data_IF_352308394462
#
_entry.id   IF_352308394462
#
_cell.length_a   1.000
_cell.length_b   1.000
_cell.length_c   1.000
_cell.angle_alpha   90.00
_cell.angle_beta   90.00
_cell.angle_gamma   90.00
#
_symmetry.space_group_name_H-M   'P 1'
#
loop_
_entity.id
_entity.type
_entity.pdbx_description
1 polymer ?
#
# COMPACT_ATOMS: atom_id res chain seq x y z
N UNK A 1 16.22 -25.70 55.68
CA UNK A 1 17.32 -25.83 55.57
C UNK A 1 18.12 -25.10 54.16
N UNK A 2 19.10 -24.44 54.50
CA UNK A 2 20.30 -24.01 53.87
C UNK A 2 20.51 -24.58 52.35
N UNK A 3 20.69 -24.51 51.38
CA UNK A 3 21.74 -24.66 50.69
C UNK A 3 22.18 -23.49 49.97
N UNK A 4 22.96 -22.99 49.63
CA UNK A 4 24.03 -21.54 48.93
C UNK A 4 24.68 -22.58 48.22
N UNK A 5 24.76 -22.00 46.46
CA UNK A 5 25.99 -22.07 45.89
C UNK A 5 25.99 -20.83 44.88
N UNK A 6 27.45 -20.11 45.39
CA UNK A 6 27.43 -19.16 44.28
C UNK A 6 28.36 -19.51 43.77
N UNK A 7 28.95 -18.89 42.60
CA UNK A 7 29.88 -18.28 41.71
C UNK A 7 30.06 -18.03 40.48
N UNK A 8 30.88 -17.21 39.88
CA UNK A 8 30.46 -15.92 39.34
C UNK A 8 30.76 -15.68 37.58
N UNK A 9 30.62 -14.69 36.89
CA UNK A 9 31.54 -13.70 35.94
C UNK A 9 30.94 -12.71 35.51
N UNK A 10 31.25 -11.39 36.17
CA UNK A 10 32.45 -10.62 34.98
C UNK A 10 32.16 -9.84 33.79
N UNK A 11 32.14 -8.70 34.39
CA UNK A 11 32.34 -7.19 33.98
C UNK A 11 32.81 -7.23 32.15
N UNK A 12 31.88 -6.70 31.73
CA UNK A 12 32.56 -6.14 30.45
C UNK A 12 31.89 -4.53 30.12
N UNK A 13 32.43 -3.84 30.07
CA UNK A 13 32.26 -2.08 29.57
C UNK A 13 32.53 -1.82 28.34
N UNK A 14 32.41 -0.97 28.35
CA UNK A 14 33.17 0.45 27.21
C UNK A 14 32.12 -0.20 25.80
N UNK A 15 31.77 1.24 25.06
CA UNK A 15 31.66 2.44 25.39
C UNK A 15 30.46 3.12 24.24
N UNK A 16 29.75 4.09 24.53
CA UNK A 16 29.40 5.26 23.94
C UNK A 16 30.25 5.82 22.26
N UNK A 17 29.88 6.31 21.30
CA UNK A 17 30.39 7.33 20.51
C UNK A 17 29.32 7.76 19.59
N UNK A 18 28.87 9.13 20.26
CA UNK A 18 28.21 10.14 19.50
C UNK A 18 28.82 11.74 20.29
N UNK A 19 29.87 12.34 19.46
CA UNK A 19 29.99 13.70 19.36
C UNK A 19 30.25 14.42 17.72
N UNK A 20 29.61 15.31 17.27
CA UNK A 20 30.08 16.64 16.10
C UNK A 20 29.46 16.07 14.79
N UNK A 21 28.54 16.68 14.40
CA UNK A 21 28.16 18.00 13.90
C UNK A 21 29.42 18.44 13.50
N UNK A 22 29.06 18.65 11.69
CA UNK A 22 29.61 20.31 10.48
C UNK A 22 28.93 19.23 9.60
N UNK A 23 28.28 20.49 8.87
CA UNK A 23 27.64 21.75 8.88
C UNK A 23 27.73 22.25 7.02
N UNK A 24 26.69 22.27 6.72
CA UNK A 24 26.15 22.55 5.53
C UNK A 24 25.43 23.72 4.98
N UNK A 25 25.26 24.72 4.40
CA UNK A 25 24.46 25.78 4.37
C UNK A 25 23.82 25.63 3.49
N UNK A 26 22.18 26.54 3.63
CA UNK A 26 22.17 27.04 2.19
C UNK A 26 21.54 28.96 2.85
N UNK A 27 22.63 29.90 1.70
CA UNK A 27 21.43 30.86 1.74
C UNK A 27 21.91 31.63 0.31
N UNK A 28 20.50 31.09 -0.56
CA UNK A 28 20.96 31.37 -1.90
C UNK A 28 19.73 32.77 -2.18
N UNK A 29 20.72 33.99 -2.67
CA UNK A 29 19.99 34.91 -3.12
C UNK A 29 19.43 35.33 -3.83
N UNK A 30 18.34 36.24 -4.13
CA UNK A 30 18.46 36.85 -5.43
C UNK A 30 17.04 35.75 -6.22
N UNK A 31 15.66 36.34 -6.69
CA UNK A 31 15.34 38.26 -6.39
C UNK A 31 13.77 37.98 -6.96
N UNK A 32 13.34 39.37 -6.31
CA UNK A 32 11.82 39.78 -7.12
C UNK A 32 12.25 40.40 -8.39
N UNK A 33 10.78 40.08 -9.15
CA UNK A 33 10.46 41.67 -10.11
C UNK A 33 9.39 41.06 -10.79
N UNK A 34 8.13 41.63 -10.35
CA UNK A 34 7.24 42.59 -11.16
C UNK A 34 6.73 42.42 -12.46
N UNK A 35 5.62 42.47 -12.66
CA UNK A 35 4.68 43.15 -13.84
C UNK A 35 5.00 43.21 -15.42
N UNK A 36 3.89 42.60 -16.27
CA UNK A 36 2.63 43.55 -15.65
C UNK A 36 1.60 43.04 -17.18
N UNK A 37 0.52 43.40 -16.80
CA UNK A 37 -0.59 43.62 -17.69
C UNK A 37 -0.09 44.71 -18.49
N UNK A 38 -0.74 44.73 -19.73
CA UNK A 38 -2.37 45.31 -20.10
C UNK A 38 -3.43 44.87 -21.16
N UNK A 39 -4.64 45.93 -20.34
CA UNK A 39 -5.59 46.88 -21.43
C UNK A 39 -6.37 45.70 -22.79
N UNK A 40 -7.94 45.41 -22.59
CA UNK A 40 -8.71 45.24 -23.17
C UNK A 40 -8.57 45.49 -25.04
N UNK A 41 -9.69 45.44 -26.00
CA UNK A 41 -10.11 45.92 -26.53
C UNK A 41 -11.87 45.09 -27.26
N UNK A 42 -12.74 45.63 -27.46
CA UNK A 42 -13.92 45.60 -27.82
C UNK A 42 -14.17 45.56 -29.42
N UNK A 43 -14.77 44.36 -29.69
CA UNK A 43 -15.66 44.28 -31.11
C UNK A 43 -16.63 43.34 -31.44
N UNK A 44 -17.91 43.37 -31.09
CA UNK A 44 -18.80 42.69 -31.92
C UNK A 44 -18.94 41.22 -32.47
N UNK A 45 -20.13 41.11 -32.70
CA UNK A 45 -20.73 39.24 -33.01
C UNK A 45 -20.76 39.11 -34.05
N UNK A 46 -20.38 38.03 -34.95
CA UNK A 46 -20.17 37.03 -36.10
C UNK A 46 -21.35 35.98 -35.69
N UNK A 47 -22.51 36.23 -36.30
CA UNK A 47 -23.85 35.21 -36.47
C UNK A 47 -23.11 33.68 -37.44
N UNK A 48 -23.10 32.90 -36.42
CA UNK A 48 -22.38 31.71 -36.69
C UNK A 48 -23.92 30.52 -37.29
N UNK A 49 -24.09 30.26 -38.28
CA UNK A 49 -24.83 29.14 -38.36
C UNK A 49 -24.51 27.70 -37.94
N UNK A 50 -25.98 27.06 -36.75
CA UNK A 50 -25.55 25.94 -36.38
C UNK A 50 -25.35 24.89 -37.25
N UNK A 51 -23.89 24.73 -37.53
CA UNK A 51 -24.00 23.10 -38.59
C UNK A 51 -24.05 21.73 -37.44
N UNK A 52 -25.26 21.01 -37.81
CA UNK A 52 -25.41 19.87 -36.68
C UNK A 52 -24.41 19.23 -36.42
N UNK A 53 -23.19 19.25 -35.80
CA UNK A 53 -22.49 18.39 -35.20
C UNK A 53 -22.85 17.43 -34.59
N UNK A 54 -22.85 15.95 -36.21
CA UNK A 54 -23.17 14.70 -35.42
C UNK A 54 -21.91 14.53 -34.50
N UNK A 55 -22.19 14.30 -33.30
CA UNK A 55 -22.04 13.79 -32.07
C UNK A 55 -21.73 12.27 -32.43
N UNK A 56 -20.56 11.86 -32.94
CA UNK A 56 -20.39 10.81 -32.69
C UNK A 56 -19.75 10.29 -31.29
N UNK A 57 -20.83 9.81 -30.61
CA UNK A 57 -20.54 8.75 -29.36
C UNK A 57 -19.26 8.05 -29.72
N UNK A 58 -17.92 8.40 -29.28
CA UNK A 58 -17.17 7.34 -29.13
C UNK A 58 -18.35 6.11 -28.17
N UNK A 59 -17.47 5.33 -28.49
CA UNK A 59 -17.84 3.75 -27.44
C UNK A 59 -17.41 4.25 -26.11
N UNK A 60 -17.94 4.52 -24.92
CA UNK A 60 -17.11 4.32 -23.93
C UNK A 60 -16.85 2.65 -23.54
N UNK A 61 -15.44 2.35 -24.12
CA UNK A 61 -14.90 0.94 -24.32
C UNK A 61 -14.99 0.60 -22.20
N UNK A 62 -16.36 -0.20 -22.27
CA UNK A 62 -16.23 -0.90 -20.89
C UNK A 62 -15.66 -1.26 -20.62
N UNK A 63 -14.35 -0.87 -19.72
CA UNK A 63 -13.31 -2.26 -19.16
C UNK A 63 -13.99 -3.63 -19.23
N UNK A 64 -13.03 -4.95 -19.45
CA UNK A 64 -13.41 -6.09 -19.18
C UNK A 64 -13.36 -6.01 -17.65
N UNK A 65 -15.28 -6.43 -16.97
CA UNK A 65 -14.81 -6.36 -15.76
C UNK A 65 -14.20 -7.72 -15.03
N UNK A 66 -13.86 -7.54 -13.99
CA UNK A 66 -12.67 -8.51 -13.22
C UNK A 66 -13.24 -9.48 -12.91
N UNK A 67 -12.53 -10.34 -13.76
CA UNK A 67 -12.44 -12.10 -13.54
C UNK A 67 -12.54 -12.88 -12.06
N UNK A 68 -11.61 -12.35 -11.37
CA UNK A 68 -11.73 -12.58 -9.99
C UNK A 68 -12.79 -12.48 -9.21
N UNK A 69 -12.99 -13.35 -8.06
CA UNK A 69 -13.68 -13.35 -7.35
C UNK A 69 -13.68 -11.85 -5.96
N UNK A 70 -14.35 -11.62 -5.03
CA UNK A 70 -14.47 -10.35 -4.88
C UNK A 70 -13.60 -11.25 -3.15
N UNK A 71 -12.74 -10.37 -2.77
CA UNK A 71 -11.49 -10.43 -1.67
C UNK A 71 -12.51 -11.36 -0.16
N UNK A 72 -13.42 -10.71 -0.38
CA UNK A 72 -14.09 -11.17 0.91
C UNK A 72 -14.87 -12.68 0.55
N UNK A 73 -14.98 -13.04 -0.92
CA UNK A 73 -14.98 -14.14 -0.93
C UNK A 73 -14.22 -15.14 -0.64
N UNK A 74 -12.82 -14.77 -0.79
CA UNK A 74 -11.77 -15.58 -0.61
C UNK A 74 -10.95 -15.52 0.75
N UNK A 75 -11.14 -14.61 1.50
CA UNK A 75 -10.40 -14.47 2.91
C UNK A 75 -11.83 -14.59 3.63
N UNK A 76 -11.65 -15.10 5.01
CA UNK A 76 -12.22 -15.14 5.93
C UNK A 76 -11.76 -15.00 7.45
N UNK A 77 -12.84 -14.34 8.52
CA UNK A 77 -12.07 -13.67 9.63
C UNK A 77 -11.29 -15.35 10.40
N UNK A 78 -11.88 -16.40 9.99
CA UNK A 78 -11.08 -17.72 10.46
C UNK A 78 -9.43 -17.87 9.88
N UNK A 79 -9.26 -16.83 8.79
CA UNK A 79 -8.14 -17.72 8.07
C UNK A 79 -7.21 -16.63 8.60
N UNK A 80 -7.60 -15.03 8.84
CA UNK A 80 -6.76 -13.84 9.78
C UNK A 80 -6.77 -14.59 11.08
N UNK A 81 -7.42 -15.06 11.65
CA UNK A 81 -7.50 -15.38 12.70
C UNK A 81 -6.41 -16.84 13.51
N UNK A 82 -6.01 -17.16 12.48
CA UNK A 82 -5.23 -18.53 11.75
C UNK A 82 -4.04 -17.80 12.05
N UNK A 83 -3.65 -17.05 11.13
CA UNK A 83 -2.42 -16.53 10.25
C UNK A 83 -1.69 -15.47 11.38
N UNK A 84 -2.34 -14.67 12.42
CA UNK A 84 -2.23 -13.85 12.78
C UNK A 84 -2.02 -13.90 14.50
N UNK A 85 -2.96 -15.09 14.58
CA UNK A 85 -3.20 -15.60 16.03
C UNK A 85 -4.35 -14.59 16.63
N UNK A 86 -4.88 -13.93 16.61
CA UNK A 86 -5.68 -12.95 16.97
C UNK A 86 -7.34 -13.22 16.91
N UNK A 87 -8.05 -12.69 17.07
CA UNK A 87 -10.16 -12.82 16.90
C UNK A 87 -10.40 -11.51 16.10
N UNK A 88 -10.30 -11.68 14.89
CA UNK A 88 -10.46 -10.61 13.98
C UNK A 88 -11.96 -10.44 13.87
N UNK A 89 -13.10 -9.45 13.43
CA UNK A 89 -14.06 -9.36 13.32
C UNK A 89 -14.17 -8.53 11.76
N UNK A 90 -15.23 -8.99 11.11
CA UNK A 90 -15.47 -8.28 9.42
C UNK A 90 -15.38 -7.08 9.71
N UNK A 91 -15.12 -6.14 9.17
CA UNK A 91 -15.38 -4.76 9.38
C UNK A 91 -15.90 -4.52 7.80
N UNK A 92 -15.71 -4.74 6.76
CA UNK A 92 -16.07 -4.02 5.44
C UNK A 92 -15.64 -5.04 4.04
N UNK A 93 -16.74 -4.95 3.27
CA UNK A 93 -15.72 -4.94 1.92
C UNK A 93 -15.88 -3.58 1.32
N UNK A 94 -15.21 -2.60 0.44
CA UNK A 94 -14.65 -1.98 -0.29
C UNK A 94 -14.10 -1.78 -1.69
N UNK A 95 -14.46 -1.11 -2.54
CA UNK A 95 -13.94 -0.87 -3.85
C UNK A 95 -12.29 0.61 -3.70
N UNK A 96 -11.34 0.20 -4.22
CA UNK A 96 -10.53 1.77 -4.13
C UNK A 96 -10.08 1.90 -5.75
N UNK A 97 -9.31 2.96 -5.74
CA UNK A 97 -8.79 3.88 -6.86
C UNK A 97 -7.37 4.26 -6.45
N UNK A 98 -6.19 3.09 -6.82
CA UNK A 98 -4.91 3.56 -6.11
C UNK A 98 -4.35 4.09 -8.01
N UNK A 99 -3.76 5.28 -7.08
CA UNK A 99 -2.53 5.71 -8.40
C UNK A 99 -1.04 6.24 -8.32
N UNK A 100 -0.59 5.55 -8.20
CA UNK A 100 0.73 5.50 -8.08
C UNK A 100 1.82 5.03 -9.28
N UNK A 101 3.52 5.56 -9.01
CA UNK A 101 4.16 5.60 -9.90
C UNK A 101 4.05 5.54 -11.93
N UNK A 102 3.23 6.21 -11.64
CA UNK A 102 2.37 6.56 -13.24
C UNK A 102 1.43 5.39 -13.55
N UNK A 103 0.94 4.70 -13.19
CA UNK A 103 -0.34 3.52 -13.10
C UNK A 103 -1.39 4.13 -12.22
N UNK A 104 -2.37 3.41 -12.56
CA UNK A 104 -3.81 3.26 -12.15
C UNK A 104 -4.23 2.36 -11.87
N UNK A 105 -5.00 1.75 -10.70
CA UNK A 105 -5.60 0.35 -10.72
C UNK A 105 -7.04 0.55 -9.78
N UNK A 106 -7.87 0.06 -9.93
CA UNK A 106 -9.13 -0.37 -9.03
C UNK A 106 -8.96 -1.65 -8.56
N UNK A 107 -9.35 -1.50 -7.05
CA UNK A 107 -9.29 -3.11 -5.49
C UNK A 107 -10.77 -3.02 -5.94
N UNK A 108 -10.52 -4.45 -5.50
CA UNK A 108 -11.52 -4.79 -4.47
C UNK A 108 -10.98 -5.09 -3.22
N UNK A 109 -11.88 -4.69 -1.96
CA UNK A 109 -10.85 -4.88 -0.92
C UNK A 109 -12.01 -5.69 0.52
N UNK A 110 -11.20 -6.17 1.54
CA UNK A 110 -11.69 -6.95 2.41
C UNK A 110 -11.65 -6.09 3.65
N UNK A 111 -11.60 -5.68 4.54
CA UNK A 111 -11.08 -5.35 5.85
C UNK A 111 -11.60 -6.07 7.16
N UNK A 112 -10.76 -6.63 7.97
CA UNK A 112 -10.99 -6.79 9.24
C UNK A 112 -10.50 -6.26 9.74
N UNK A 113 -10.86 -6.01 11.16
CA UNK A 113 -10.45 -4.95 12.62
C UNK A 113 -10.19 -6.42 13.76
N UNK A 114 -9.27 -5.99 14.90
CA UNK A 114 -8.93 -6.09 15.92
C UNK A 114 -9.36 -4.65 16.76
N UNK A 115 -10.36 -4.58 17.45
CA UNK A 115 -10.85 -3.45 18.21
C UNK A 115 -9.62 -2.79 19.11
N UNK A 116 -8.56 -1.50 18.41
CA UNK A 116 -7.70 -0.99 19.37
C UNK A 116 -6.35 -1.75 19.50
N UNK A 117 -6.58 -2.88 18.30
CA UNK A 117 -5.25 -3.49 18.14
C UNK A 117 -4.22 -3.04 16.64
N UNK A 118 -5.07 -3.93 15.75
CA UNK A 118 -4.71 -4.16 14.14
C UNK A 118 -6.24 -4.14 13.39
N UNK A 119 -6.18 -3.14 12.43
CA UNK A 119 -6.45 -3.24 11.02
C UNK A 119 -6.34 -4.35 9.81
N UNK A 120 -6.34 -4.94 9.27
CA UNK A 120 -5.84 -5.53 8.27
C UNK A 120 -7.02 -5.33 7.00
N UNK A 121 -6.70 -5.07 6.00
CA UNK A 121 -6.98 -5.08 4.79
C UNK A 121 -6.30 -5.87 3.56
N UNK A 122 -7.15 -6.74 2.98
CA UNK A 122 -6.76 -7.38 1.94
C UNK A 122 -7.62 -7.42 0.32
N UNK A 123 -6.94 -6.53 -0.72
CA UNK A 123 -7.20 -6.27 -1.61
C UNK A 123 -7.29 -7.23 -2.98
N UNK A 124 -7.88 -7.18 -3.55
CA UNK A 124 -7.48 -8.03 -5.03
C UNK A 124 -7.73 -7.11 -6.16
N UNK A 125 -6.60 -7.36 -7.15
CA UNK A 125 -6.61 -5.90 -8.57
C UNK A 125 -6.67 -7.49 -9.98
N UNK A 126 -7.14 -7.31 -10.83
CA UNK A 126 -6.80 -8.09 -11.84
C UNK A 126 -6.29 -7.04 -12.95
N UNK A 127 -5.89 -7.77 -14.09
CA UNK A 127 -5.81 -7.38 -15.01
C UNK A 127 -6.51 -6.24 -15.83
N UNK A 128 -7.60 -6.56 -15.88
CA UNK A 128 -8.72 -5.79 -16.24
C UNK A 128 -8.95 -4.23 -15.20
N UNK A 129 -8.42 -4.08 -13.95
CA UNK A 129 -8.67 -3.45 -13.48
C UNK A 129 -7.56 -2.38 -13.31
N UNK A 130 -6.62 -2.57 -14.31
CA UNK A 130 -5.81 -1.14 -14.29
C UNK A 130 -6.52 -0.22 -15.35
N UNK A 131 -6.54 0.74 -14.81
CA UNK A 131 -7.00 2.19 -15.40
C UNK A 131 -5.80 2.67 -16.58
N UNK A 132 -5.05 2.69 -15.91
CA UNK A 132 -3.62 3.04 -16.93
C UNK A 132 -2.31 2.55 -16.31
N UNK A 133 -1.96 2.34 -17.43
CA UNK A 133 -0.35 1.72 -17.61
C UNK A 133 -0.79 -0.29 -18.14
N UNK A 134 0.32 -0.69 -17.66
CA UNK A 134 0.02 -2.50 -17.46
C UNK A 134 0.13 -3.00 -16.37
N UNK A 135 -0.73 -4.09 -16.13
CA UNK A 135 -1.09 -4.98 -15.39
C UNK A 135 0.66 -5.98 -14.74
N UNK A 136 1.32 -6.05 -13.82
CA UNK A 136 1.92 -6.06 -13.30
C UNK A 136 1.91 -6.21 -11.53
N UNK A 137 3.43 -5.93 -11.17
CA UNK A 137 4.01 -5.74 -10.04
C UNK A 137 4.70 -4.14 -9.55
N UNK A 138 3.68 -3.42 -9.32
CA UNK A 138 4.11 -2.16 -9.05
C UNK A 138 4.88 -2.31 -8.13
N UNK A 139 5.76 -1.73 -7.73
CA UNK A 139 5.98 -1.03 -6.03
C UNK A 139 6.06 -0.25 -5.69
N UNK A 140 5.51 -0.48 -4.55
CA UNK A 140 5.08 0.56 -3.37
C UNK A 140 6.14 1.83 -3.70
N UNK A 141 5.65 3.04 -3.35
CA UNK A 141 6.57 4.29 -2.89
C UNK A 141 7.32 3.72 -1.46
N UNK A 142 8.77 4.76 -1.39
CA UNK A 142 9.58 4.70 -0.07
C UNK A 142 9.65 6.37 0.31
N UNK A 143 8.04 6.95 -0.14
CA UNK A 143 8.23 8.08 0.57
C UNK A 143 8.27 7.55 1.98
N UNK A 144 7.13 7.33 2.74
CA UNK A 144 6.99 7.45 3.69
C UNK A 144 7.49 5.73 4.94
N UNK A 145 8.31 4.90 3.78
CA UNK A 145 8.46 3.56 4.87
C UNK A 145 9.94 3.18 3.65
N UNK A 146 9.91 1.69 4.50
CA UNK A 146 11.44 0.87 3.70
C UNK A 146 10.65 0.06 2.73
N UNK A 147 11.03 -0.13 1.54
CA UNK A 147 10.30 -1.11 0.70
C UNK A 147 12.04 -2.33 -0.02
N UNK A 148 10.88 -3.30 0.73
CA UNK A 148 12.14 -4.30 0.18
C UNK A 148 11.55 -5.45 -0.61
N UNK A 149 12.29 -6.43 -1.66
CA UNK A 149 11.71 -6.91 -2.48
C UNK A 149 11.27 -8.03 -1.44
N UNK A 150 10.25 -9.24 -2.42
CA UNK A 150 9.72 -10.51 -1.81
C UNK A 150 9.38 -11.47 -2.66
N UNK A 151 10.72 -12.31 -2.49
CA UNK A 151 10.80 -14.05 -4.01
C UNK A 151 10.38 -14.89 -3.26
N UNK A 152 9.71 -15.07 -2.25
CA UNK A 152 9.84 -16.46 -1.36
C UNK A 152 7.89 -16.28 -1.18
N UNK A 153 7.05 -15.61 -2.20
CA UNK A 153 5.98 -15.84 -1.81
C UNK A 153 4.98 -16.90 -2.82
N UNK A 154 4.82 -18.14 -2.33
CA UNK A 154 4.22 -19.39 -3.16
C UNK A 154 3.43 -18.95 -3.90
N UNK A 155 3.20 -19.13 -4.96
CA UNK A 155 2.49 -18.87 -6.71
C UNK A 155 2.70 -17.59 -6.75
N UNK A 156 3.45 -16.95 -5.85
CA UNK A 156 3.42 -15.44 -6.50
C UNK A 156 4.60 -15.40 -7.54
N UNK A 157 4.52 -14.40 -8.89
CA UNK A 157 6.02 -14.20 -9.96
C UNK A 157 7.19 -12.76 -9.37
N UNK A 158 6.40 -12.20 -8.26
CA UNK A 158 7.43 -11.58 -7.47
C UNK A 158 6.40 -10.62 -6.16
N UNK A 159 7.13 -9.89 -5.56
CA UNK A 159 6.01 -9.27 -4.38
C UNK A 159 7.10 -8.09 -3.61
N UNK A 160 6.49 -7.19 -2.89
CA UNK A 160 7.17 -6.21 -2.50
C UNK A 160 6.71 -6.20 -1.00
N UNK A 161 7.42 -5.46 -0.02
CA UNK A 161 7.06 -5.22 1.44
C UNK A 161 7.11 -4.13 1.84
N UNK A 162 6.53 -3.35 2.10
CA UNK A 162 6.83 -1.79 2.61
C UNK A 162 6.40 -1.50 4.09
N UNK A 163 7.04 -1.25 4.76
CA UNK A 163 7.54 -0.73 6.10
C UNK A 163 6.92 0.42 6.67
N UNK A 164 6.51 1.43 7.62
CA UNK A 164 6.88 2.14 7.75
C UNK A 164 7.78 2.72 8.54
N UNK A 165 8.46 4.08 8.49
CA UNK A 165 9.85 4.30 9.32
C UNK A 165 9.30 4.58 10.55
N UNK A 166 8.54 5.14 10.66
CA UNK A 166 8.01 5.34 12.45
C UNK A 166 6.47 4.95 12.92
N UNK A 167 6.48 4.89 13.99
CA UNK A 167 5.29 4.17 14.83
C UNK A 167 4.17 5.05 14.41
N UNK A 168 2.69 4.45 14.32
CA UNK A 168 2.64 3.02 14.67
C UNK A 168 3.02 2.02 13.53
N UNK A 169 3.06 1.09 13.85
CA UNK A 169 3.82 0.08 12.80
C UNK A 169 2.44 0.09 11.24
N UNK A 170 2.69 0.58 10.11
CA UNK A 170 1.83 0.25 8.97
C UNK A 170 2.48 -0.97 7.86
N UNK A 171 2.13 -1.80 7.66
CA UNK A 171 2.66 -2.28 6.26
C UNK A 171 1.99 -2.91 5.75
N UNK A 172 2.32 -3.18 3.90
CA UNK A 172 1.86 -3.33 2.74
C UNK A 172 2.86 -4.56 2.30
N UNK A 173 2.21 -5.37 2.21
CA UNK A 173 2.64 -6.68 1.19
C UNK A 173 1.54 -6.51 -0.11
N UNK A 174 2.75 -6.49 -1.56
CA UNK A 174 2.19 -6.87 -2.12
C UNK A 174 2.94 -7.92 -3.21
N UNK A 175 1.68 -8.62 -3.52
CA UNK A 175 1.99 -10.18 -4.24
C UNK A 175 1.50 -10.55 -5.41
N UNK A 176 2.78 -10.82 -6.44
CA UNK A 176 1.85 -10.22 -7.78
C UNK A 176 2.10 -11.97 -8.58
N UNK A 177 0.23 -12.31 -8.83
CA UNK A 177 0.53 -13.41 -10.17
C UNK A 177 0.90 -12.90 -11.69
N UNK A 178 0.58 -14.10 -12.71
CA UNK A 178 0.00 -13.73 -13.83
C UNK A 178 -1.57 -12.88 -13.79
N UNK A 179 -2.56 -13.31 -13.04
CA UNK A 179 -3.90 -12.94 -13.09
C UNK A 179 -4.46 -11.78 -12.23
N UNK A 180 -3.58 -12.43 -10.87
CA UNK A 180 -4.45 -11.02 -9.94
C UNK A 180 -2.82 -10.16 -8.81
N UNK A 181 -3.14 -9.06 -8.40
CA UNK A 181 -2.01 -8.98 -7.26
C UNK A 181 -3.12 -8.68 -6.36
N UNK A 182 -2.31 -9.20 -5.64
CA UNK A 182 -2.93 -9.10 -3.88
C UNK A 182 -2.37 -8.37 -2.98
N UNK A 183 -3.16 -7.37 -2.71
CA UNK A 183 -2.08 -6.49 -1.61
C UNK A 183 -2.93 -6.99 0.05
N UNK A 184 -2.04 -6.80 0.56
CA UNK A 184 -2.39 -7.28 2.62
C UNK A 184 -1.80 -5.90 3.06
N UNK A 185 -2.59 -4.74 3.50
CA UNK A 185 -2.48 -3.65 4.24
C UNK A 185 -2.29 -4.43 5.66
N UNK A 186 -1.62 -3.60 6.74
CA UNK A 186 -1.87 -4.04 7.93
C UNK A 186 -1.63 -2.52 8.94
N UNK A 187 -2.56 -2.11 9.63
CA UNK A 187 -2.45 -0.98 10.33
C UNK A 187 -2.52 -0.99 11.57
N UNK A 188 -1.53 -1.00 12.63
CA UNK A 188 -1.61 -1.34 13.96
C UNK A 188 -1.88 0.11 14.63
N UNK A 189 -2.39 0.14 16.09
CA UNK A 189 -2.11 1.25 16.92
C UNK A 189 -1.46 1.22 17.59
N UNK A 190 -1.39 2.48 17.81
CA UNK A 190 -0.40 3.24 18.70
C UNK A 190 0.16 3.17 19.97
N UNK A 191 1.17 2.74 20.28
CA UNK A 191 1.45 2.10 21.32
C UNK A 191 0.70 1.03 21.61
N UNK A 192 0.70 0.01 21.01
CA UNK A 192 0.44 -1.84 21.20
C UNK A 192 2.26 -2.17 21.00
N UNK A 193 2.20 -3.59 21.19
CA UNK A 193 2.91 -4.32 21.61
C UNK A 193 2.37 -5.59 20.29
N UNK A 194 3.06 -5.37 18.92
CA UNK A 194 2.46 -6.55 18.28
C UNK A 194 3.01 -7.68 18.42
N UNK A 195 2.55 -9.11 18.38
CA UNK A 195 3.22 -10.26 18.78
C UNK A 195 3.60 -10.86 17.09
N UNK A 196 4.40 -10.98 17.08
CA UNK A 196 4.71 -12.00 15.70
C UNK A 196 5.82 -11.15 14.25
N UNK A 197 5.82 -11.51 13.56
CA UNK A 197 6.77 -11.29 12.50
C UNK A 197 5.61 -10.67 11.31
N UNK A 198 4.90 -9.55 10.95
CA UNK A 198 4.16 -8.54 10.25
C UNK A 198 4.19 -9.22 8.66
N UNK A 199 5.82 -9.32 8.06
CA UNK A 199 5.90 -9.00 7.18
C UNK A 199 5.49 -10.81 6.12
N UNK A 200 5.77 -11.41 7.50
CA UNK A 200 6.09 -13.08 7.51
C UNK A 200 4.67 -13.81 7.52
N UNK A 201 3.72 -12.95 8.49
CA UNK A 201 2.56 -13.46 8.05
C UNK A 201 1.14 -12.92 7.30
N UNK A 202 1.38 -11.59 6.31
CA UNK A 202 1.04 -10.70 5.45
C UNK A 202 1.77 -12.06 4.01
N UNK A 203 2.72 -12.98 4.14
CA UNK A 203 3.48 -13.58 3.38
C UNK A 203 2.46 -14.58 3.28
N UNK A 204 1.85 -15.24 4.29
CA UNK A 204 1.20 -16.28 4.49
C UNK A 204 0.26 -16.40 3.78
N UNK A 205 -0.55 -15.04 4.54
CA UNK A 205 -1.62 -14.55 4.24
C UNK A 205 -2.41 -14.34 2.36
N UNK A 206 -0.95 -13.97 1.78
CA UNK A 206 -1.39 -13.74 0.70
C UNK A 206 -1.14 -14.97 -0.16
N UNK A 207 -0.82 -15.94 0.33
CA UNK A 207 -0.03 -16.99 -0.28
C UNK A 207 -1.17 -18.51 -0.17
N UNK A 208 -2.19 -17.80 0.90
CA UNK A 208 -3.57 -19.16 0.97
C UNK A 208 -4.64 -18.12 -0.12
N UNK A 209 -4.43 -16.82 -0.42
CA UNK A 209 -5.38 -15.92 -1.08
C UNK A 209 -5.01 -16.21 -2.48
N UNK A 210 -3.91 -16.36 -2.48
CA UNK A 210 -3.59 -16.95 -4.62
C UNK A 210 -3.52 -18.58 -4.58
N UNK A 211 -3.66 -19.50 -3.56
CA UNK A 211 -4.30 -20.61 -3.32
C UNK A 211 -5.38 -20.72 -3.81
N UNK A 212 -5.93 -19.97 -3.23
CA UNK A 212 -7.64 -20.08 -3.38
C UNK A 212 -7.80 -19.35 -4.44
N UNK A 213 -7.66 -18.63 -5.24
CA UNK A 213 -7.95 -18.18 -6.78
C UNK A 213 -7.44 -19.46 -7.76
N UNK A 214 -6.79 -20.28 -7.59
CA UNK A 214 -6.48 -21.38 -8.23
C UNK A 214 -7.92 -22.46 -8.42
N UNK A 215 -8.82 -22.25 -7.60
CA UNK A 215 -9.65 -23.52 -7.26
C UNK A 215 -9.03 -24.93 -6.76
#
# INVERSE_FOLDING_TARGET
MHLRHLAPAAVLALLPAFAACSDDDPDSTSAETSSAAPTSDTAEPTTATPSPSATSATPTETAPASTLPAACDVVTVDDLSRVYGQSFVLDGADTGETTEGGLSWRTNSCDFDVEGLVDVEVSLTGPGDFTKGSFGCPQPSDADGIVEPVDDIAGATGGWWKVSSAPPLEGELRACSADALVTVEIDYEDGQDYEGDPRSESVQLAEMVLRNLQG
#
